data_IF_997431181982
#
_entry.id   IF_997431181982
#
_cell.length_a   1.000
_cell.length_b   1.000
_cell.length_c   1.000
_cell.angle_alpha   90.00
_cell.angle_beta   90.00
_cell.angle_gamma   90.00
#
_symmetry.space_group_name_H-M   'P 1'
#
loop_
_entity.id
_entity.type
_entity.pdbx_description
1 polymer ?
#
# COMPACT_ATOMS: atom_id res chain seq x y z
N UNK A 1 -6.85 103.47 -31.15
CA UNK A 1 -8.19 102.58 -30.59
C UNK A 1 -8.05 100.96 -30.51
N UNK A 2 -7.13 100.39 -32.00
CA UNK A 2 -6.56 99.13 -31.99
C UNK A 2 -6.09 98.40 -30.63
N UNK A 3 -5.08 99.07 -30.30
CA UNK A 3 -3.68 98.22 -29.17
C UNK A 3 -4.84 98.16 -27.97
N UNK A 4 -5.64 99.29 -27.43
CA UNK A 4 -6.82 98.93 -26.59
C UNK A 4 -7.40 97.78 -26.58
N UNK A 5 -8.23 97.39 -27.90
CA UNK A 5 -9.37 96.33 -27.99
C UNK A 5 -8.04 94.87 -27.69
N UNK A 6 -6.83 95.13 -28.41
CA UNK A 6 -6.02 93.83 -28.23
C UNK A 6 -5.39 93.56 -27.17
N UNK A 7 -5.51 94.75 -26.11
CA UNK A 7 -5.37 94.28 -25.01
C UNK A 7 -6.29 93.57 -23.82
N UNK A 8 -7.68 94.29 -24.33
CA UNK A 8 -8.66 93.90 -23.24
C UNK A 8 -9.23 91.95 -24.12
N UNK A 9 -8.50 91.77 -25.06
CA UNK A 9 -9.18 90.78 -25.96
C UNK A 9 -7.61 89.59 -25.22
N UNK A 10 -6.17 90.08 -25.26
CA UNK A 10 -5.53 89.19 -24.25
C UNK A 10 -6.11 88.93 -22.75
N UNK A 11 -6.52 89.97 -21.71
CA UNK A 11 -6.60 89.74 -21.12
C UNK A 11 -7.93 89.03 -20.27
N UNK A 12 -9.09 89.22 -21.42
CA UNK A 12 -10.21 88.04 -21.50
C UNK A 12 -9.68 86.90 -21.69
N UNK A 13 -8.66 86.61 -22.81
CA UNK A 13 -7.98 85.15 -23.19
C UNK A 13 -7.20 84.36 -22.14
N UNK A 14 -6.83 84.99 -21.39
CA UNK A 14 -6.02 84.79 -19.98
C UNK A 14 -6.95 84.63 -18.79
N UNK A 15 -8.10 84.63 -18.81
CA UNK A 15 -9.12 85.12 -17.99
C UNK A 15 -9.63 83.45 -18.10
N UNK A 16 -9.99 83.39 -19.43
CA UNK A 16 -10.64 82.59 -19.58
C UNK A 16 -9.72 80.83 -19.82
N UNK A 17 -8.26 81.15 -20.26
CA UNK A 17 -7.34 80.11 -19.91
C UNK A 17 -6.86 80.13 -18.53
N UNK A 18 -7.15 80.67 -17.51
CA UNK A 18 -7.18 80.47 -16.44
C UNK A 18 -8.25 80.03 -15.76
N UNK A 19 -9.70 80.02 -15.75
CA UNK A 19 -10.38 78.98 -15.85
C UNK A 19 -10.77 77.50 -16.22
N UNK A 20 -10.14 77.79 -17.78
CA UNK A 20 -10.03 76.45 -18.41
C UNK A 20 -8.83 75.35 -17.47
N UNK A 21 -7.94 76.06 -17.07
CA UNK A 21 -7.25 75.73 -16.74
C UNK A 21 -7.31 74.94 -15.01
N UNK A 22 -8.41 76.04 -14.53
CA UNK A 22 -8.77 75.41 -12.79
C UNK A 22 -9.32 74.56 -12.96
N UNK A 23 -10.17 74.36 -13.95
CA UNK A 23 -11.46 73.42 -13.88
C UNK A 23 -11.55 72.07 -14.65
N UNK A 24 -10.69 72.26 -15.93
CA UNK A 24 -10.60 70.82 -16.83
C UNK A 24 -9.30 69.96 -16.70
N UNK A 25 -8.56 70.91 -16.45
CA UNK A 25 -7.20 70.08 -15.70
C UNK A 25 -7.03 69.41 -14.78
N UNK A 26 -7.56 70.00 -13.52
CA UNK A 26 -7.47 69.05 -12.44
C UNK A 26 -8.52 67.74 -12.63
N UNK A 27 -9.91 68.07 -12.82
CA UNK A 27 -10.57 66.35 -13.67
C UNK A 27 -10.36 65.81 -14.50
N UNK A 28 -9.30 66.22 -15.99
CA UNK A 28 -8.60 65.28 -16.88
C UNK A 28 -7.61 64.34 -15.61
N UNK A 29 -6.77 64.88 -14.98
CA UNK A 29 -5.91 64.41 -13.76
C UNK A 29 -6.28 63.26 -13.22
N UNK A 30 -7.81 64.02 -12.69
CA UNK A 30 -8.43 62.88 -11.55
C UNK A 30 -8.32 61.80 -12.75
N UNK A 31 -8.86 61.89 -13.35
CA UNK A 31 -9.96 60.79 -14.48
C UNK A 31 -9.03 59.82 -14.78
N UNK A 32 -7.79 60.58 -15.38
CA UNK A 32 -6.64 59.69 -15.57
C UNK A 32 -5.88 58.80 -14.92
N UNK A 33 -5.97 59.34 -13.48
CA UNK A 33 -5.68 59.20 -12.03
C UNK A 33 -5.76 57.55 -11.93
N UNK A 34 -7.15 57.77 -11.87
CA UNK A 34 -8.02 56.94 -11.60
C UNK A 34 -8.32 55.75 -12.34
N UNK A 35 -8.23 55.86 -14.05
CA UNK A 35 -8.35 54.70 -15.16
C UNK A 35 -6.63 54.04 -14.90
N UNK A 36 -5.64 54.89 -14.53
CA UNK A 36 -4.27 54.34 -14.28
C UNK A 36 -4.23 53.40 -13.28
N UNK A 37 -4.73 53.54 -11.94
CA UNK A 37 -4.67 52.82 -10.50
C UNK A 37 -5.86 51.24 -10.80
N UNK A 38 -6.39 51.59 -11.57
CA UNK A 38 -8.12 50.72 -11.63
C UNK A 38 -7.03 49.43 -12.84
N UNK A 39 -6.46 50.27 -13.74
CA UNK A 39 -5.31 49.23 -14.52
C UNK A 39 -4.38 48.59 -13.92
N UNK A 40 -3.11 48.59 -13.52
CA UNK A 40 -2.79 48.33 -12.01
C UNK A 40 -3.30 47.82 -11.28
N UNK A 41 -4.10 47.65 -10.67
CA UNK A 41 -4.74 46.93 -10.01
C UNK A 41 -5.64 45.56 -10.69
N UNK A 42 -5.94 45.93 -11.96
CA UNK A 42 -6.65 44.69 -12.80
C UNK A 42 -5.18 43.74 -13.36
N UNK A 43 -4.13 44.55 -13.17
CA UNK A 43 -2.70 43.80 -13.69
C UNK A 43 -2.10 43.01 -12.47
N UNK A 44 -2.26 43.63 -11.35
CA UNK A 44 -2.12 42.98 -10.02
C UNK A 44 -3.18 41.89 -9.66
N UNK A 45 -4.14 42.25 -9.71
CA UNK A 45 -5.32 40.91 -9.77
C UNK A 45 -4.77 40.07 -10.66
N UNK A 46 -4.88 40.25 -11.91
CA UNK A 46 -4.46 38.93 -12.90
C UNK A 46 -2.95 38.07 -12.41
N UNK A 47 -2.05 39.00 -11.91
CA UNK A 47 -0.67 38.39 -11.77
C UNK A 47 -1.47 37.92 -10.38
N UNK A 48 -2.13 37.86 -9.29
CA UNK A 48 -2.19 37.22 -8.20
C UNK A 48 -3.17 35.86 -8.60
N UNK A 49 -3.95 36.00 -9.64
CA UNK A 49 -4.74 35.02 -10.08
C UNK A 49 -3.83 34.17 -10.90
N UNK A 50 -2.94 34.28 -11.74
CA UNK A 50 -2.25 33.76 -12.58
C UNK A 50 -0.97 32.95 -11.45
N UNK A 51 -0.55 33.53 -10.18
CA UNK A 51 0.05 33.07 -9.28
C UNK A 51 -0.46 31.90 -8.43
N UNK A 52 -1.61 32.21 -7.79
CA UNK A 52 -2.48 31.26 -7.61
C UNK A 52 -2.70 29.48 -8.59
N UNK A 53 -2.91 30.31 -10.02
CA UNK A 53 -3.07 28.84 -10.49
C UNK A 53 -1.54 28.09 -10.87
N UNK A 54 -0.69 28.71 -11.01
CA UNK A 54 0.51 28.27 -10.75
C UNK A 54 1.32 27.41 -9.85
N UNK A 55 0.59 27.78 -8.37
CA UNK A 55 0.66 27.42 -7.26
C UNK A 55 -0.28 25.97 -6.99
N UNK A 56 -1.22 25.91 -7.43
CA UNK A 56 -2.78 24.97 -7.77
C UNK A 56 -1.89 24.05 -8.64
N UNK A 57 -1.24 24.63 -10.05
CA UNK A 57 -0.53 23.22 -10.86
C UNK A 57 0.37 22.90 -10.33
N UNK A 58 1.16 23.47 -9.55
CA UNK A 58 2.59 22.90 -9.07
C UNK A 58 1.89 21.42 -8.19
N UNK A 59 1.55 22.17 -6.66
CA UNK A 59 0.90 21.63 -5.64
C UNK A 59 0.25 19.98 -6.18
N UNK A 60 -0.63 20.13 -7.17
CA UNK A 60 -1.22 19.24 -8.04
C UNK A 60 -0.40 18.08 -9.02
N UNK A 61 0.59 18.87 -9.58
CA UNK A 61 1.27 17.58 -10.35
C UNK A 61 2.49 17.10 -8.99
N UNK A 62 2.81 17.59 -7.88
CA UNK A 62 3.36 17.04 -6.64
C UNK A 62 2.65 16.13 -5.74
N UNK A 63 1.68 16.46 -5.49
CA UNK A 63 0.35 15.51 -5.27
C UNK A 63 0.22 14.13 -6.02
N UNK A 64 0.23 14.68 -7.77
CA UNK A 64 -0.34 13.42 -8.35
C UNK A 64 0.77 12.49 -8.41
N UNK A 65 2.06 12.94 -8.30
CA UNK A 65 3.69 12.31 -8.28
C UNK A 65 3.48 11.21 -7.60
N UNK A 66 2.85 11.84 -6.01
CA UNK A 66 3.30 11.17 -4.91
C UNK A 66 2.42 10.05 -4.71
N UNK A 67 1.40 10.60 -5.11
CA UNK A 67 0.25 9.70 -5.10
C UNK A 67 0.43 8.46 -6.30
N UNK A 68 0.56 8.56 -7.61
CA UNK A 68 1.15 7.59 -8.32
C UNK A 68 2.32 6.97 -7.99
N UNK A 69 3.04 6.99 -7.32
CA UNK A 69 4.45 6.27 -6.48
C UNK A 69 3.65 5.09 -5.75
N UNK A 70 2.84 5.88 -4.83
CA UNK A 70 2.15 5.22 -3.64
C UNK A 70 1.46 4.12 -3.77
N UNK A 71 1.13 4.33 -5.01
CA UNK A 71 0.01 3.38 -5.97
C UNK A 71 0.69 2.18 -6.70
N UNK A 72 1.71 2.84 -7.57
CA UNK A 72 2.76 1.70 -8.07
C UNK A 72 3.87 0.71 -6.91
N UNK A 73 3.60 1.34 -6.04
CA UNK A 73 4.54 0.66 -4.70
C UNK A 73 3.33 -0.26 -4.34
N UNK A 74 2.36 0.04 -3.56
CA UNK A 74 1.39 -0.90 -3.00
C UNK A 74 1.07 -1.64 -4.03
N UNK A 75 0.82 -1.51 -5.04
CA UNK A 75 0.25 -2.55 -6.23
C UNK A 75 1.80 -3.66 -6.55
N UNK A 76 2.47 -3.20 -6.59
CA UNK A 76 4.56 -4.11 -6.53
C UNK A 76 4.06 -5.10 -5.63
N UNK A 77 3.77 -4.44 -4.27
CA UNK A 77 3.79 -5.21 -3.12
C UNK A 77 2.47 -5.93 -3.22
N UNK A 78 1.61 -5.95 -3.53
CA UNK A 78 0.15 -6.46 -3.59
C UNK A 78 0.54 -8.02 -4.19
N UNK A 79 1.36 -7.88 -5.48
CA UNK A 79 1.30 -8.60 -6.66
C UNK A 79 2.49 -9.35 -6.52
N UNK A 80 3.63 -9.13 -6.04
CA UNK A 80 4.55 -9.88 -5.71
C UNK A 80 4.82 -10.25 -4.76
N UNK A 81 4.31 -9.95 -3.53
CA UNK A 81 4.25 -10.63 -2.26
C UNK A 81 2.95 -11.28 -1.79
N UNK A 82 2.18 -10.13 -1.57
CA UNK A 82 0.96 -10.45 -0.70
C UNK A 82 -0.05 -11.53 -1.20
N UNK A 83 -0.01 -11.49 -2.85
CA UNK A 83 -1.39 -12.22 -3.39
C UNK A 83 -1.17 -13.38 -3.30
N UNK A 84 0.06 -14.27 -3.37
CA UNK A 84 0.78 -15.40 -3.30
C UNK A 84 0.77 -15.98 -1.85
N UNK A 85 1.11 -15.12 -0.82
CA UNK A 85 1.24 -15.44 0.67
C UNK A 85 -0.25 -15.64 0.96
N UNK A 86 -1.28 -14.66 0.58
CA UNK A 86 -2.62 -15.16 0.78
C UNK A 86 -3.18 -15.97 0.10
N UNK A 87 -2.70 -16.40 -1.19
CA UNK A 87 -3.16 -17.86 -1.49
C UNK A 87 -2.89 -19.03 -0.93
N UNK A 88 -1.57 -19.36 -0.34
CA UNK A 88 -0.97 -20.38 0.72
C UNK A 88 -1.69 -20.53 1.55
N UNK A 89 -2.34 -19.29 2.82
CA UNK A 89 -3.54 -18.96 4.02
C UNK A 89 -4.37 -19.77 3.11
N UNK A 90 -5.03 -18.83 2.43
CA UNK A 90 -6.18 -19.71 1.76
C UNK A 90 -6.04 -21.44 1.68
N UNK A 91 -4.95 -21.70 0.95
CA UNK A 91 -5.35 -23.13 0.83
C UNK A 91 -5.18 -23.67 1.97
N UNK A 92 -3.97 -23.39 3.15
CA UNK A 92 -4.39 -24.18 4.75
C UNK A 92 -5.81 -23.55 5.20
N UNK A 93 -6.43 -22.40 5.12
CA UNK A 93 -7.59 -22.36 5.37
C UNK A 93 -8.77 -23.47 4.78
N UNK A 94 -8.63 -23.22 3.51
CA UNK A 94 -9.55 -24.58 2.81
C UNK A 94 -9.61 -25.67 3.22
N UNK A 95 -8.51 -26.67 3.63
CA UNK A 95 -7.85 -27.69 4.13
C UNK A 95 -8.43 -27.61 5.80
N UNK A 96 -8.32 -27.06 6.71
CA UNK A 96 -8.97 -26.52 7.97
C UNK A 96 -10.35 -27.18 8.08
N UNK A 97 -11.37 -26.64 6.46
CA UNK A 97 -12.61 -26.38 6.57
C UNK A 97 -13.13 -27.81 6.17
N UNK A 98 -12.07 -28.05 4.98
CA UNK A 98 -12.11 -30.06 4.56
C UNK A 98 -12.30 -30.36 5.20
N UNK A 99 -10.82 -30.71 6.45
CA UNK A 99 -11.16 -31.30 7.78
C UNK A 99 -12.05 -31.44 8.76
N UNK A 100 -12.82 -30.33 9.13
CA UNK A 100 -13.82 -30.04 9.98
C UNK A 100 -15.02 -30.49 9.54
N UNK A 101 -15.20 -30.59 8.13
CA UNK A 101 -16.49 -30.83 7.42
C UNK A 101 -16.45 -32.68 7.39
N UNK A 102 -15.59 -33.01 7.08
CA UNK A 102 -15.28 -34.32 6.34
C UNK A 102 -14.99 -35.59 7.49
N UNK A 103 -13.65 -35.14 8.35
CA UNK A 103 -13.14 -35.69 9.60
C UNK A 103 -13.58 -35.47 10.48
N UNK A 104 -14.51 -34.68 10.90
CA UNK A 104 -14.85 -33.78 12.48
C UNK A 104 -14.01 -33.17 13.28
N UNK A 105 -12.50 -32.88 12.88
CA UNK A 105 -11.33 -32.43 13.20
C UNK A 105 -11.85 -30.81 13.56
N UNK A 106 -12.36 -30.09 14.59
CA UNK A 106 -12.33 -28.98 14.39
C UNK A 106 -10.99 -28.56 15.25
N UNK A 107 -10.19 -27.82 14.84
CA UNK A 107 -8.70 -27.30 14.58
C UNK A 107 -8.79 -25.89 14.73
N UNK A 108 -8.89 -24.80 15.52
CA UNK A 108 -9.08 -23.79 15.37
C UNK A 108 -7.47 -22.92 15.21
N UNK A 109 -7.67 -21.85 14.55
CA UNK A 109 -6.59 -20.73 14.10
C UNK A 109 -5.55 -20.74 15.16
N UNK A 110 -6.39 -20.32 16.16
CA UNK A 110 -5.72 -20.39 17.87
C UNK A 110 -4.94 -21.40 18.27
N UNK A 111 -5.43 -22.59 18.05
CA UNK A 111 -4.75 -23.90 18.05
C UNK A 111 -3.83 -24.05 17.21
N UNK A 112 -4.19 -24.27 15.63
CA UNK A 112 -2.95 -24.48 14.46
C UNK A 112 -3.53 -23.50 13.80
N UNK A 113 -2.22 -23.05 13.83
CA UNK A 113 -1.80 -21.55 13.17
C UNK A 113 -2.09 -21.69 11.59
N UNK A 114 -1.45 -22.81 11.16
CA UNK A 114 -0.96 -23.23 9.89
C UNK A 114 -1.38 -24.93 9.28
N UNK A 115 -1.70 -25.59 8.52
CA UNK A 115 -1.48 -26.65 7.96
C UNK A 115 -0.42 -26.54 7.03
N UNK A 116 0.30 -27.54 7.03
CA UNK A 116 1.10 -27.70 6.08
C UNK A 116 0.84 -29.48 5.21
N UNK A 117 0.87 -29.17 3.71
CA UNK A 117 0.55 -30.47 2.82
C UNK A 117 1.71 -31.02 2.41
N UNK A 118 2.14 -32.30 2.77
CA UNK A 118 3.14 -32.77 2.01
C UNK A 118 2.55 -34.25 1.38
N UNK A 119 3.33 -34.52 0.24
CA UNK A 119 3.00 -35.20 -0.54
C UNK A 119 3.94 -36.29 -0.36
N UNK A 120 4.39 -37.65 -0.56
CA UNK A 120 5.67 -38.60 -0.81
C UNK A 120 4.85 -39.78 -1.77
N UNK A 121 5.92 -39.41 -2.31
CA UNK A 121 5.59 -40.77 -3.53
C UNK A 121 6.89 -41.79 -2.93
N UNK A 122 6.05 -43.25 -3.04
CA UNK A 122 7.12 -44.45 -3.09
C UNK A 122 6.92 -44.93 -4.24
N UNK A 123 8.22 -45.36 -4.86
CA UNK A 123 8.34 -46.27 -5.56
C UNK A 123 9.40 -47.70 -4.92
N UNK A 124 8.38 -48.79 -5.39
CA UNK A 124 9.17 -49.82 -5.17
C UNK A 124 8.89 -51.00 -6.40
N UNK A 125 10.26 -51.39 -6.62
CA UNK A 125 10.49 -52.44 -7.12
C UNK A 125 10.59 -53.93 -6.53
N UNK A 126 10.11 -54.61 -6.47
CA UNK A 126 9.40 -55.95 -6.38
C UNK A 126 10.03 -56.61 -7.98
N UNK A 127 10.50 -57.96 -6.76
CA UNK A 127 10.86 -59.48 -7.83
C UNK A 127 9.22 -59.47 -8.34
N UNK A 128 9.37 -60.24 -9.87
CA UNK A 128 8.54 -60.28 -10.31
C UNK A 128 7.55 -61.82 -10.00
N UNK A 129 8.73 -62.54 -9.76
CA UNK A 129 8.46 -63.95 -9.29
C UNK A 129 7.81 -64.30 -7.20
N UNK A 130 9.22 -63.72 -7.09
CA UNK A 130 9.09 -63.84 -5.47
C UNK A 130 8.18 -62.87 -4.92
N UNK A 131 7.89 -61.65 -5.55
CA UNK A 131 6.80 -60.36 -4.82
C UNK A 131 8.13 -60.13 -4.11
N UNK A 132 9.66 -60.44 -3.95
CA UNK A 132 10.51 -59.74 -2.94
C UNK A 132 10.29 -58.23 -3.59
N UNK A 133 10.36 -57.20 -2.25
CA UNK A 133 10.69 -56.11 -2.47
C UNK A 133 12.55 -55.52 -2.74
N UNK A 134 13.18 -55.33 -4.51
CA UNK A 134 14.54 -55.38 -4.43
C UNK A 134 14.43 -53.69 -4.19
N UNK A 135 14.06 -52.72 -4.31
CA UNK A 135 13.98 -51.61 -3.71
C UNK A 135 13.35 -50.33 -3.15
N UNK A 136 12.98 -49.53 -2.30
CA UNK A 136 12.21 -48.95 -1.93
C UNK A 136 12.88 -47.07 -2.04
N UNK A 137 12.25 -46.88 -2.85
CA UNK A 137 12.21 -45.01 -2.63
C UNK A 137 11.60 -44.13 -2.28
N UNK A 138 11.66 -43.66 -1.50
CA UNK A 138 10.66 -42.68 -1.24
C UNK A 138 11.06 -41.04 -1.84
N UNK A 139 10.70 -40.15 -2.17
CA UNK A 139 10.81 -39.19 -2.98
C UNK A 139 9.56 -37.89 -2.35
N UNK A 140 9.74 -36.65 -1.92
CA UNK A 140 8.92 -35.98 -1.69
C UNK A 140 8.86 -35.52 -2.81
N UNK A 141 7.53 -34.90 -3.09
CA UNK A 141 6.90 -34.18 -4.49
C UNK A 141 6.50 -32.99 -3.64
N UNK A 142 7.49 -32.29 -4.84
CA UNK A 142 6.95 -30.43 -4.93
C UNK A 142 6.40 -30.32 -6.04
N UNK A 143 4.76 -30.15 -5.57
CA UNK A 143 3.89 -29.52 -6.68
C UNK A 143 3.35 -28.32 -6.38
N UNK A 144 2.62 -27.38 -6.92
CA UNK A 144 1.82 -26.14 -6.40
C UNK A 144 1.79 -26.01 -5.22
N UNK A 145 0.78 -27.07 -4.94
CA UNK A 145 0.08 -27.44 -3.27
C UNK A 145 1.46 -27.76 -2.31
N UNK A 146 1.98 -28.64 -2.79
CA UNK A 146 3.04 -29.02 -1.67
C UNK A 146 4.03 -28.48 -1.52
N UNK A 147 4.55 -27.70 -2.14
CA UNK A 147 5.49 -26.85 -2.49
C UNK A 147 5.96 -25.44 -0.92
N UNK A 148 4.78 -25.40 -0.50
CA UNK A 148 4.39 -23.98 0.48
C UNK A 148 4.60 -24.85 2.17
N UNK A 149 5.55 -25.42 2.81
CA UNK A 149 5.62 -25.27 4.13
C UNK A 149 6.07 -23.87 4.65
N UNK A 150 5.89 -23.67 6.20
CA UNK A 150 6.30 -22.80 7.65
C UNK A 150 7.33 -22.62 6.82
N UNK A 151 8.73 -22.68 6.34
CA UNK A 151 10.04 -22.51 6.35
C UNK A 151 9.85 -21.79 4.77
N UNK A 152 8.94 -21.93 4.11
CA UNK A 152 9.32 -21.87 2.82
C UNK A 152 8.61 -20.35 2.62
N UNK A 153 7.62 -20.13 3.29
CA UNK A 153 6.61 -18.81 3.46
C UNK A 153 7.73 -17.87 4.05
N UNK A 154 8.25 -18.48 4.91
CA UNK A 154 9.55 -17.33 5.38
C UNK A 154 10.42 -16.35 4.51
N UNK A 155 11.42 -18.40 4.13
CA UNK A 155 12.16 -17.61 3.12
C UNK A 155 11.44 -16.94 2.03
N UNK A 156 10.33 -16.87 1.57
CA UNK A 156 9.97 -16.37 0.18
C UNK A 156 9.23 -14.78 0.95
N UNK A 157 8.98 -14.49 1.93
CA UNK A 157 8.70 -13.07 2.89
C UNK A 157 10.36 -12.28 2.78
N UNK A 158 11.44 -13.22 3.22
CA UNK A 158 13.15 -12.90 3.24
C UNK A 158 13.22 -12.37 1.90
N UNK A 159 13.03 -13.10 1.50
CA UNK A 159 13.66 -12.99 -0.41
C UNK A 159 13.38 -11.85 -0.78
N UNK A 160 11.48 -11.06 -0.92
CA UNK A 160 10.69 -10.36 -1.23
C UNK A 160 11.41 -9.17 -0.29
N UNK A 161 12.35 -9.40 0.61
CA UNK A 161 12.16 -8.02 1.49
C UNK A 161 12.39 -7.17 1.18
N UNK A 162 12.35 -6.33 0.12
CA UNK A 162 12.11 -5.40 -1.19
C UNK A 162 10.90 -4.62 -1.02
N UNK A 163 10.19 -5.47 -0.92
CA UNK A 163 8.44 -5.08 -0.56
C UNK A 163 7.74 -5.67 0.36
N UNK A 164 8.48 -6.35 1.24
CA UNK A 164 7.53 -7.02 2.97
C UNK A 164 7.41 -5.74 3.40
N UNK A 165 6.51 -5.61 4.12
CA UNK A 165 6.31 -4.57 5.09
C UNK A 165 7.40 -4.61 6.37
N UNK A 166 7.72 -3.71 7.27
CA UNK A 166 8.82 -4.00 8.42
C UNK A 166 8.29 -4.73 9.05
N UNK A 167 6.87 -4.76 9.30
CA UNK A 167 6.57 -5.96 10.23
C UNK A 167 6.43 -7.02 9.80
N UNK A 168 6.00 -7.64 8.72
CA UNK A 168 6.15 -9.04 8.08
C UNK A 168 7.58 -9.14 7.71
N UNK A 169 8.20 -8.76 7.77
CA UNK A 169 10.44 -9.14 7.64
C UNK A 169 10.55 -9.39 9.05
N UNK A 170 9.98 -8.50 10.27
CA UNK A 170 10.73 -8.70 11.31
C UNK A 170 10.54 -10.04 12.01
N UNK A 171 9.17 -10.57 11.89
CA UNK A 171 8.29 -11.59 11.57
C UNK A 171 9.40 -12.65 11.66
N UNK A 172 9.27 -12.02 9.98
CA UNK A 172 10.00 -13.57 9.14
C UNK A 172 11.58 -13.86 9.68
N UNK A 173 11.81 -12.59 10.16
CA UNK A 173 13.21 -13.32 10.16
C UNK A 173 13.37 -14.03 11.98
N UNK A 174 12.16 -13.30 12.91
CA UNK A 174 12.35 -14.10 13.92
C UNK A 174 12.35 -15.52 14.10
N UNK A 175 11.15 -15.67 13.26
CA UNK A 175 10.21 -17.67 12.97
C UNK A 175 11.78 -18.37 12.14
N UNK A 176 12.51 -17.76 11.78
CA UNK A 176 13.87 -18.45 10.94
C UNK A 176 14.64 -18.63 12.04
N UNK A 177 14.88 -17.44 13.20
CA UNK A 177 15.35 -17.91 13.85
C UNK A 177 14.62 -19.35 15.07
N UNK A 178 13.50 -19.28 15.51
CA UNK A 178 13.00 -20.08 16.44
C UNK A 178 12.79 -21.55 15.54
N UNK A 179 12.47 -21.16 14.04
CA UNK A 179 12.40 -22.67 13.41
C UNK A 179 13.21 -23.54 13.21
N UNK A 180 15.00 -22.64 13.21
CA UNK A 180 16.03 -23.51 13.40
C UNK A 180 16.71 -24.51 14.90
N UNK A 181 15.51 -23.94 16.03
CA UNK A 181 15.77 -24.66 17.17
C UNK A 181 14.62 -25.00 18.13
N UNK A 182 13.17 -24.91 17.77
CA UNK A 182 11.97 -25.65 17.55
C UNK A 182 12.51 -27.27 17.47
N UNK A 183 11.66 -28.19 18.39
CA UNK A 183 11.40 -29.35 18.31
C UNK A 183 11.11 -30.11 16.90
N UNK A 184 10.87 -29.70 16.21
CA UNK A 184 10.28 -30.37 14.54
C UNK A 184 11.66 -30.39 13.62
N UNK A 185 12.56 -29.34 14.08
CA UNK A 185 13.47 -29.52 12.96
C UNK A 185 14.63 -30.03 12.80
N UNK A 186 14.84 -31.06 14.17
CA UNK A 186 15.79 -32.27 13.81
C UNK A 186 17.17 -31.78 13.95
N UNK A 187 17.13 -30.42 15.14
CA UNK A 187 17.88 -29.75 15.88
C UNK A 187 17.63 -30.06 17.15
N UNK A 188 18.42 -31.12 18.02
CA UNK A 188 18.15 -30.92 19.59
C UNK A 188 19.09 -30.01 20.43
N UNK A 189 18.18 -29.18 21.31
CA UNK A 189 18.23 -28.37 21.90
C UNK A 189 18.51 -29.32 23.16
N UNK A 190 19.45 -29.61 24.15
CA UNK A 190 19.94 -30.31 25.32
C UNK A 190 18.92 -29.72 26.71
N UNK A 191 18.76 -28.49 26.33
CA UNK A 191 17.65 -27.79 27.79
C UNK A 191 16.77 -27.74 27.25
N UNK A 192 15.66 -28.76 28.36
CA UNK A 192 14.26 -28.68 27.81
C UNK A 192 13.71 -27.52 27.88
N UNK A 193 13.44 -26.67 28.97
CA UNK A 193 13.31 -25.36 29.05
C UNK A 193 13.35 -24.20 28.15
N UNK A 194 14.35 -24.26 26.84
CA UNK A 194 14.37 -23.48 26.09
C UNK A 194 14.01 -24.55 24.79
N UNK A 195 13.90 -25.71 24.74
CA UNK A 195 13.43 -26.31 23.79
C UNK A 195 11.27 -26.17 23.95
N UNK A 196 11.21 -26.05 25.47
CA UNK A 196 9.88 -25.41 25.17
C UNK A 196 9.73 -23.81 24.72
N UNK A 197 10.51 -23.17 25.09
CA UNK A 197 10.31 -21.86 24.89
C UNK A 197 10.74 -21.69 23.48
N UNK A 198 11.41 -22.29 22.47
CA UNK A 198 11.49 -22.46 21.46
C UNK A 198 10.18 -23.32 20.61
N UNK A 199 9.67 -23.88 20.66
CA UNK A 199 8.31 -24.23 20.32
C UNK A 199 7.16 -23.44 20.51
N UNK A 200 7.20 -22.38 21.67
CA UNK A 200 5.86 -21.65 22.03
C UNK A 200 6.30 -20.45 21.45
N UNK A 201 7.38 -20.05 20.91
CA UNK A 201 8.05 -19.05 19.82
C UNK A 201 7.38 -19.46 18.60
N UNK A 202 7.96 -20.45 18.22
CA UNK A 202 7.56 -20.89 16.98
C UNK A 202 6.12 -20.79 16.63
N UNK A 203 5.50 -21.10 17.22
CA UNK A 203 3.72 -21.43 17.43
C UNK A 203 3.36 -19.90 17.27
N UNK A 204 3.77 -19.35 17.92
CA UNK A 204 3.23 -17.38 18.60
C UNK A 204 3.69 -16.75 16.95
N UNK A 205 4.90 -16.90 16.49
CA UNK A 205 5.60 -16.46 15.51
C UNK A 205 4.97 -16.74 14.20
N UNK A 206 4.48 -18.08 13.84
CA UNK A 206 3.95 -18.44 12.62
C UNK A 206 2.07 -18.14 12.78
N UNK A 207 1.32 -17.75 13.67
CA UNK A 207 0.34 -17.03 14.28
C UNK A 207 0.73 -15.90 13.43
N UNK A 208 1.23 -15.07 14.46
CA UNK A 208 1.46 -13.59 13.55
C UNK A 208 1.61 -13.22 12.45
N UNK A 209 2.74 -14.18 12.09
CA UNK A 209 2.97 -14.18 10.48
C UNK A 209 1.64 -13.90 9.55
N UNK A 210 0.86 -15.19 9.88
CA UNK A 210 -0.64 -15.49 9.24
C UNK A 210 -1.57 -14.60 9.37
N UNK A 211 -2.03 -13.85 10.73
CA UNK A 211 -2.62 -12.82 11.25
C UNK A 211 -2.01 -11.67 9.96
N UNK A 212 -0.86 -11.58 9.97
CA UNK A 212 -0.41 -10.10 9.16
C UNK A 212 -0.37 -10.31 8.28
N UNK A 213 -0.04 -11.00 7.29
CA UNK A 213 -0.41 -11.64 6.08
C UNK A 213 -1.93 -11.37 5.64
N UNK A 214 -3.18 -11.96 6.24
CA UNK A 214 -4.34 -11.78 5.81
C UNK A 214 -4.66 -10.11 6.26
N UNK A 215 -4.26 -9.74 6.76
CA UNK A 215 -4.59 -8.09 7.30
C UNK A 215 -3.75 -7.02 6.38
N UNK A 216 -2.78 -7.44 6.14
CA UNK A 216 -1.96 -6.21 5.04
C UNK A 216 -2.39 -6.71 3.69
N UNK A 217 -2.46 -7.84 3.43
CA UNK A 217 -3.11 -8.51 1.94
C UNK A 217 -4.46 -7.32 1.99
N UNK A 218 -5.58 -7.38 2.56
CA UNK A 218 -6.61 -6.64 2.51
C UNK A 218 -6.49 -5.12 2.93
N UNK A 219 -5.73 -4.58 3.54
CA UNK A 219 -5.60 -3.04 3.48
C UNK A 219 -4.54 -2.54 2.39
N UNK A 220 -3.74 -3.57 1.33
CA UNK A 220 -3.17 -3.28 -0.02
C UNK A 220 -4.30 -3.27 -0.69
N UNK A 221 -4.79 -4.33 -0.90
CA UNK A 221 -6.29 -4.31 -1.52
C UNK A 221 -7.11 -3.05 -1.53
N UNK A 222 -7.68 -2.69 -0.14
CA UNK A 222 -8.15 -1.31 0.00
C UNK A 222 -8.03 -0.25 -0.69
N UNK A 223 -5.90 0.08 -0.15
CA UNK A 223 -5.62 1.01 -0.63
C UNK A 223 -5.54 1.12 -2.44
N UNK A 224 -5.60 0.10 -3.18
CA UNK A 224 -5.50 0.19 -4.26
C UNK A 224 -6.95 0.11 -5.10
N UNK A 225 -7.76 -0.06 -4.23
CA UNK A 225 -9.30 0.24 -4.79
C UNK A 225 -9.83 -1.12 -5.30
N UNK A 226 -9.41 -2.57 -5.10
CA UNK A 226 -9.39 -3.68 -5.21
C UNK A 226 -10.80 -3.84 -3.30
N UNK A 227 -11.72 -4.98 -4.07
CA UNK A 227 -12.18 -5.30 -3.32
C UNK A 227 -11.67 -6.35 -1.98
N UNK A 228 -11.88 -6.07 -0.66
CA UNK A 228 -11.37 -6.76 0.15
C UNK A 228 -12.49 -7.21 1.13
N UNK A 229 -12.06 -7.76 1.58
CA UNK A 229 -12.90 -8.44 3.27
C UNK A 229 -12.40 -7.12 4.84
N UNK A 230 -13.73 -7.03 5.35
CA UNK A 230 -13.78 -5.82 5.98
C UNK A 230 -13.29 -7.01 7.32
N UNK A 231 -14.20 -7.97 7.57
CA UNK A 231 -13.74 -9.11 8.63
C UNK A 231 -12.15 -9.26 9.16
N UNK A 232 -11.53 -9.57 7.65
CA UNK A 232 -10.34 -10.08 7.79
C UNK A 232 -9.12 -9.11 8.50
N UNK A 233 -9.69 -7.80 7.67
CA UNK A 233 -9.15 -6.25 7.55
C UNK A 233 -9.02 -6.23 9.49
N UNK A 234 -9.65 -6.26 10.10
CA UNK A 234 -10.33 -5.92 11.60
C UNK A 234 -9.73 -7.02 12.26
N UNK A 235 -9.78 -8.46 11.89
CA UNK A 235 -9.35 -9.68 12.90
C UNK A 235 -8.35 -10.23 12.44
N UNK A 236 -7.71 -10.00 11.06
CA UNK A 236 -6.69 -10.97 10.94
C UNK A 236 -6.88 -12.50 11.05
N UNK A 237 -8.15 -12.94 11.30
CA UNK A 237 -8.89 -14.06 11.16
C UNK A 237 -9.32 -14.36 9.15
N UNK A 238 -9.23 -15.80 8.95
CA UNK A 238 -9.89 -15.59 6.93
C UNK A 238 -10.94 -15.89 7.34
N UNK A 239 -11.90 -15.22 6.64
CA UNK A 239 -13.56 -15.93 5.92
C UNK A 239 -14.05 -16.29 5.62
N UNK A 240 -14.40 -17.51 6.15
CA UNK A 240 -15.02 -18.63 5.04
C UNK A 240 -16.31 -19.18 4.32
N UNK A 241 -16.53 -18.16 4.49
CA UNK A 241 -18.16 -18.11 4.38
C UNK A 241 -18.51 -18.47 2.72
N UNK A 242 -17.64 -18.18 2.09
CA UNK A 242 -17.57 -18.65 0.48
C UNK A 242 -17.24 -20.39 0.54
N UNK A 243 -16.95 -20.85 1.36
CA UNK A 243 -16.48 -22.28 1.36
C UNK A 243 -17.93 -23.21 2.22
N UNK A 244 -18.23 -21.62 2.84
CA UNK A 244 -19.84 -22.74 3.68
C UNK A 244 -21.19 -22.50 2.67
N UNK A 245 -21.41 -21.10 1.65
CA UNK A 245 -22.44 -21.16 1.24
C UNK A 245 -22.37 -22.60 0.24
N UNK A 246 -24.04 -22.97 0.29
CA UNK A 246 -24.39 -23.64 -0.58
C UNK A 246 -24.93 -23.75 -1.63
#
# INVERSE_FOLDING_TARGET
MWDGVLLLAMVAGFFFLGLFIKNYLPTYMNEKGKNLATKEDIGDITQKTEEVKNMFQKEFADFSTELRFKNDFYYKQYSQLYAKLYAIVAQSEYFRYFAERYHGLNSPMDDVPFFEIHGKRTEMKADLFSGAILSQKTEEMTDSVTEYNKKQICDFIITNGDVASQKLLKLAIAYRFAHRHYSGSGKNVEDEKLKKAFDDEEFELIKKIVRTIIMDYNTLRKDIKLEYSLSELETGLFDDQEFKSK
#
